data_IF_722527962647
#
_entry.id   IF_722527962647
#
_cell.length_a   1.000
_cell.length_b   1.000
_cell.length_c   1.000
_cell.angle_alpha   90.00
_cell.angle_beta   90.00
_cell.angle_gamma   90.00
#
_symmetry.space_group_name_H-M   'P 1'
#
loop_
_entity.id
_entity.type
_entity.pdbx_description
1 polymer ?
#
# COMPACT_ATOMS: atom_id res chain seq x y z
N UNK A 1 -9.36 10.53 -0.34
CA UNK A 1 -10.17 9.93 0.16
C UNK A 1 -9.45 9.10 1.21
N UNK A 2 -9.62 8.64 2.99
CA UNK A 2 -8.92 8.08 3.20
C UNK A 2 -8.61 6.56 3.03
N UNK A 3 -7.76 6.01 3.24
CA UNK A 3 -7.30 4.88 3.45
C UNK A 3 -8.27 3.71 3.99
N UNK A 4 -8.76 3.78 4.94
CA UNK A 4 -10.24 3.30 4.92
C UNK A 4 -11.31 2.99 4.36
N UNK A 5 -11.63 4.55 4.25
CA UNK A 5 -12.93 4.61 3.22
C UNK A 5 -12.61 4.08 1.39
N UNK A 6 -11.01 3.91 1.25
CA UNK A 6 -10.79 3.17 -0.15
C UNK A 6 -10.70 2.02 0.00
N UNK A 7 -10.68 1.56 1.03
CA UNK A 7 -10.65 -0.42 1.30
C UNK A 7 -12.25 -0.52 1.43
N UNK A 8 -13.19 0.31 1.95
CA UNK A 8 -14.31 0.00 2.28
C UNK A 8 -15.21 -0.28 0.95
N UNK A 9 -14.93 1.00 0.19
CA UNK A 9 -15.78 1.28 -1.10
C UNK A 9 -15.09 0.55 -2.41
N UNK A 10 -13.74 0.04 -2.22
CA UNK A 10 -13.54 -1.20 -3.46
C UNK A 10 -12.75 -2.39 -2.70
N UNK A 11 -13.78 -2.72 -1.95
CA UNK A 11 -13.67 -4.18 -1.30
C UNK A 11 -12.11 -4.33 -0.60
N UNK A 12 -11.14 -4.18 -0.81
CA UNK A 12 -9.82 -4.19 -0.29
C UNK A 12 -9.77 -5.34 1.33
N UNK A 13 -9.16 -6.29 1.31
CA UNK A 13 -8.58 -6.95 2.50
C UNK A 13 -7.85 -6.13 3.37
N UNK A 14 -8.33 -5.81 4.43
CA UNK A 14 -7.28 -4.80 5.58
C UNK A 14 -6.29 -5.87 6.66
N UNK A 15 -4.78 -5.50 5.96
CA UNK A 15 -3.99 -6.51 6.64
C UNK A 15 -3.34 -5.87 7.83
N UNK A 16 -3.27 -4.52 7.81
CA UNK A 16 -2.86 -3.78 8.89
C UNK A 16 -3.50 -2.46 8.94
N UNK A 17 -3.73 -1.69 9.67
CA UNK A 17 -4.81 -0.41 9.37
C UNK A 17 -4.22 0.93 10.51
N UNK A 18 -3.01 1.00 11.40
CA UNK A 18 -2.70 1.80 12.33
C UNK A 18 -3.12 2.98 12.21
N UNK A 19 -2.85 3.41 10.80
CA UNK A 19 -3.77 4.74 10.27
C UNK A 19 -4.77 4.97 9.49
N UNK A 20 -6.00 4.77 9.77
CA UNK A 20 -7.12 4.83 8.85
C UNK A 20 -7.40 5.89 8.15
N UNK A 21 -7.08 7.13 8.75
CA UNK A 21 -7.39 8.55 8.49
C UNK A 21 -6.18 9.43 7.57
N UNK A 22 -5.66 8.17 7.01
CA UNK A 22 -4.21 9.00 6.12
C UNK A 22 -4.79 9.07 5.01
N UNK A 23 -5.11 10.80 3.88
CA UNK A 23 -5.70 10.50 2.53
C UNK A 23 -4.96 9.97 1.90
N UNK A 24 -5.04 8.94 0.91
CA UNK A 24 -4.44 8.87 -0.47
C UNK A 24 -5.01 10.39 -1.72
N UNK A 25 -3.68 10.74 -1.53
CA UNK A 25 -3.36 12.14 -2.67
C UNK A 25 -2.59 11.57 -4.05
N UNK A 26 -2.42 10.68 -3.83
CA UNK A 26 -1.62 10.05 -5.54
C UNK A 26 -1.24 8.39 -5.52
N UNK A 27 -0.81 7.79 -6.16
CA UNK A 27 -0.97 6.64 -6.38
C UNK A 27 0.57 6.08 -7.06
N UNK A 28 1.51 5.19 -6.83
CA UNK A 28 2.33 4.46 -7.66
C UNK A 28 2.15 3.01 -7.56
N UNK A 29 2.51 2.76 -8.93
CA UNK A 29 3.00 1.15 -9.02
C UNK A 29 4.10 0.52 -9.53
N UNK A 30 4.67 -0.07 -8.42
CA UNK A 30 6.56 -0.71 -8.53
C UNK A 30 6.63 -1.53 -8.31
N UNK A 31 7.42 -2.59 -8.11
CA UNK A 31 8.30 -3.37 -7.35
C UNK A 31 9.72 -3.59 -7.59
N UNK A 32 10.58 -3.08 -7.89
CA UNK A 32 11.81 -2.58 -7.69
C UNK A 32 12.30 -1.41 -6.99
N UNK A 33 12.64 -2.17 -5.37
CA UNK A 33 12.47 -1.12 -4.53
C UNK A 33 13.29 -0.21 -4.96
N UNK A 34 14.51 0.02 -4.93
CA UNK A 34 15.71 0.65 -5.04
C UNK A 34 14.98 1.99 -6.11
N UNK A 35 14.22 1.87 -7.62
CA UNK A 35 13.42 2.80 -7.81
C UNK A 35 12.13 3.43 -7.27
N UNK A 36 11.66 2.55 -6.29
CA UNK A 36 10.60 2.98 -5.52
C UNK A 36 10.84 4.40 -4.68
N UNK A 37 12.15 3.56 -3.45
CA UNK A 37 12.63 4.75 -2.79
C UNK A 37 13.12 6.18 -3.63
N UNK A 38 13.22 6.07 -4.86
CA UNK A 38 13.18 7.80 -5.39
C UNK A 38 12.17 8.04 -5.94
N UNK A 39 10.81 7.52 -5.98
CA UNK A 39 9.63 8.04 -6.65
C UNK A 39 8.89 7.90 -5.74
N UNK A 40 8.59 7.31 -4.78
CA UNK A 40 7.37 7.01 -3.97
C UNK A 40 6.77 7.96 -3.12
N UNK A 41 6.01 8.77 -3.85
CA UNK A 41 6.18 10.13 -2.97
C UNK A 41 5.01 9.89 -1.35
N UNK A 42 4.95 10.85 -0.74
CA UNK A 42 4.53 11.05 0.74
C UNK A 42 2.83 10.71 0.36
N UNK A 43 1.72 10.24 0.99
CA UNK A 43 0.37 10.27 0.78
C UNK A 43 0.07 9.54 -0.98
N UNK A 44 0.85 8.75 -1.21
CA UNK A 44 0.55 7.66 -2.19
C UNK A 44 0.20 6.47 -1.79
N UNK A 45 -0.83 6.10 -2.53
CA UNK A 45 -1.07 4.05 -2.62
C UNK A 45 0.32 3.89 -3.14
N UNK A 46 0.56 3.20 -2.78
CA UNK A 46 1.75 2.19 -3.05
C UNK A 46 0.94 1.00 -4.03
N UNK A 47 1.11 0.47 -5.05
CA UNK A 47 0.69 -0.78 -5.37
C UNK A 47 2.07 -1.81 -5.62
N UNK A 48 1.75 -2.71 -5.10
CA UNK A 48 3.43 -3.69 -5.08
C UNK A 48 3.00 -5.51 -5.37
N UNK A 49 3.47 -6.54 -5.81
CA UNK A 49 3.55 -7.80 -5.26
C UNK A 49 4.64 -8.08 -4.63
N UNK A 50 5.50 -6.98 -4.10
CA UNK A 50 6.45 -7.72 -3.21
C UNK A 50 6.12 -8.10 -1.73
N UNK A 51 6.76 -8.74 -1.36
CA UNK A 51 6.24 -9.33 0.00
C UNK A 51 6.72 -9.48 1.35
N UNK A 52 8.28 -9.07 0.93
CA UNK A 52 8.92 -9.38 2.11
C UNK A 52 8.98 -7.95 2.98
N UNK A 53 9.49 -7.87 4.03
CA UNK A 53 9.72 -6.81 4.96
C UNK A 53 10.74 -5.50 4.47
N UNK A 54 10.93 -5.84 3.84
CA UNK A 54 11.64 -4.38 2.89
C UNK A 54 10.83 -3.55 2.61
N UNK A 55 9.85 -3.78 1.80
CA UNK A 55 8.32 -2.88 1.70
C UNK A 55 8.06 -1.87 3.01
N UNK A 56 8.04 -2.74 4.23
CA UNK A 56 7.70 -1.45 5.15
C UNK A 56 8.79 -0.97 5.74
N UNK A 57 10.12 -1.20 5.18
CA UNK A 57 11.22 0.05 5.38
C UNK A 57 11.50 1.33 4.72
N UNK A 58 10.89 0.77 3.18
CA UNK A 58 10.92 1.70 2.34
C UNK A 58 9.48 2.67 2.17
N UNK A 59 8.58 2.03 3.08
CA UNK A 59 7.12 3.23 3.46
C UNK A 59 7.42 4.08 4.55
N UNK A 60 8.04 3.12 5.72
CA UNK A 60 8.77 4.23 6.39
C UNK A 60 9.68 5.32 6.30
N UNK A 61 10.60 5.13 4.83
CA UNK A 61 11.38 6.17 4.41
C UNK A 61 10.46 7.12 3.61
N UNK A 62 9.42 6.81 2.37
CA UNK A 62 8.82 7.58 1.81
C UNK A 62 7.39 8.00 2.52
N UNK A 63 6.80 7.49 3.48
CA UNK A 63 5.16 8.07 4.23
C UNK A 63 4.38 7.91 3.30
N UNK A 64 3.85 6.63 2.27
CA UNK A 64 2.98 6.51 1.66
C UNK A 64 1.58 6.44 2.13
N UNK A 65 0.31 6.38 1.59
CA UNK A 65 -0.40 6.39 2.50
C UNK A 65 -1.04 4.62 2.88
N UNK A 66 -0.63 4.11 2.46
CA UNK A 66 -0.70 2.56 2.28
C UNK A 66 -0.03 1.93 1.14
N UNK A 67 0.05 0.31 1.70
CA UNK A 67 0.67 -0.18 0.65
C UNK A 67 -0.35 -1.03 0.41
N UNK A 68 -0.84 -1.50 -0.67
CA UNK A 68 -1.34 -2.36 -1.51
C UNK A 68 -0.98 -3.69 -2.51
N UNK A 69 -1.29 -4.48 -1.41
CA UNK A 69 -1.16 -5.99 -2.34
C UNK A 69 -1.65 -6.60 -3.50
N UNK A 70 -1.43 -5.97 -4.56
CA UNK A 70 -1.91 -6.67 -5.47
C UNK A 70 -1.98 -8.42 -6.01
N UNK A 71 -3.13 -8.38 -7.03
CA UNK A 71 -2.41 -10.06 -7.90
C UNK A 71 -2.67 -11.20 -6.23
N UNK A 72 -3.12 -11.48 -6.04
CA UNK A 72 -3.22 -12.33 -4.62
C UNK A 72 -2.11 -12.38 -3.83
N UNK A 73 -0.98 -11.67 -3.65
CA UNK A 73 0.14 -11.81 -2.91
C UNK A 73 -0.05 -11.53 -1.66
N UNK A 74 0.75 -12.61 -0.68
CA UNK A 74 0.44 -12.73 0.65
C UNK A 74 1.55 -12.14 1.22
N UNK A 75 2.01 -11.81 1.88
CA UNK A 75 2.96 -10.56 2.49
C UNK A 75 3.75 -11.88 3.49
N UNK A 76 5.07 -11.89 3.62
CA UNK A 76 6.04 -12.84 4.26
C UNK A 76 5.47 -12.85 5.81
N UNK A 77 6.44 -13.94 6.52
CA UNK A 77 6.00 -13.81 7.69
C UNK A 77 6.94 -12.83 8.14
N UNK A 78 5.95 -12.31 9.20
CA UNK A 78 6.88 -10.51 10.41
C UNK A 78 6.34 -9.65 9.56
N UNK A 79 6.36 -9.37 8.35
CA UNK A 79 5.68 -8.45 7.64
C UNK A 79 4.54 -7.43 8.25
N UNK A 80 3.68 -7.87 8.33
CA UNK A 80 2.22 -7.43 9.00
C UNK A 80 2.97 -7.13 10.71
N UNK A 81 3.26 -7.80 11.58
CA UNK A 81 4.43 -7.36 12.68
C UNK A 81 4.78 -5.76 12.95
N UNK A 82 5.98 -6.01 11.81
CA UNK A 82 6.78 -4.71 12.01
C UNK A 82 6.01 -3.45 10.88
N UNK A 83 5.11 -3.89 9.89
CA UNK A 83 3.83 -2.88 9.59
C UNK A 83 3.13 -2.35 10.72
N UNK A 84 2.94 -2.95 11.78
CA UNK A 84 2.10 -2.70 13.27
C UNK A 84 3.26 -1.80 13.87
N UNK A 85 4.30 -1.97 14.19
CA UNK A 85 5.27 -1.19 14.76
C UNK A 85 5.81 0.07 14.43
N UNK A 86 5.87 0.05 12.98
CA UNK A 86 5.95 1.14 12.22
C UNK A 86 4.88 2.17 11.80
N UNK A 87 3.78 1.72 12.05
CA UNK A 87 2.53 2.94 12.13
C UNK A 87 2.68 2.36 10.05
N UNK A 88 2.26 1.19 9.60
CA UNK A 88 2.05 1.23 7.69
C UNK A 88 1.16 0.43 7.26
N UNK A 89 -0.20 1.37 6.73
CA UNK A 89 -1.33 1.04 6.89
C UNK A 89 -1.14 -0.21 5.43
N UNK A 90 -1.51 -1.77 5.64
CA UNK A 90 -1.21 -2.88 4.11
C UNK A 90 -2.65 -3.28 3.98
N UNK A 91 -3.12 -3.27 2.90
CA UNK A 91 -4.25 -3.58 2.10
C UNK A 91 -3.87 -4.98 0.98
N UNK A 92 -4.56 -5.74 0.89
CA UNK A 92 -4.28 -6.54 0.11
C UNK A 92 -6.06 -6.54 -0.88
N UNK A 93 -5.63 -7.38 -2.18
CA UNK A 93 -6.53 -7.64 -2.76
C UNK A 93 -6.35 -8.33 -3.73
N UNK A 94 -7.12 -9.75 -4.61
CA UNK A 94 -6.61 -10.65 -5.79
C UNK A 94 -6.89 -9.70 -7.01
N UNK A 95 -6.99 -9.07 -7.04
CA UNK A 95 -7.63 -7.26 -8.63
C UNK A 95 -5.89 -7.84 -8.91
N UNK A 96 -5.43 -7.40 -9.66
CA UNK A 96 -4.58 -6.96 -11.05
C UNK A 96 -4.16 -5.55 -10.51
N UNK A 97 -2.59 -5.49 -10.58
CA UNK A 97 -2.36 -4.14 -10.73
C UNK A 97 -2.51 -3.10 -11.06
N UNK A 98 -2.95 -3.84 -12.58
CA UNK A 98 -3.76 -2.59 -13.51
C UNK A 98 -5.27 -2.69 -13.25
N UNK A 99 -5.56 -3.12 -12.61
CA UNK A 99 -6.94 -2.75 -11.91
C UNK A 99 -7.38 -1.79 -10.87
N UNK A 100 -6.24 -2.49 -9.66
CA UNK A 100 -5.73 -1.53 -8.78
C UNK A 100 -5.53 0.43 -8.88
N UNK A 101 -4.83 0.29 -9.80
CA UNK A 101 -4.29 1.54 -9.91
C UNK A 101 -5.62 2.19 -11.03
N UNK A 102 -6.71 1.44 -11.32
CA UNK A 102 -7.36 2.12 -12.00
C UNK A 102 -8.50 2.95 -10.59
N UNK A 103 -8.26 2.35 -9.75
CA UNK A 103 -9.25 2.22 -8.69
C UNK A 103 -8.41 3.76 -8.08
N UNK A 104 -7.84 3.43 -7.78
CA UNK A 104 -6.87 4.67 -7.22
C UNK A 104 -6.73 5.64 -7.76
N UNK A 105 -6.77 5.79 -9.50
CA UNK A 105 -6.92 6.97 -10.26
C UNK A 105 -8.48 7.28 -10.41
N UNK A 106 -9.28 6.59 -10.07
CA UNK A 106 -10.87 7.02 -9.62
C UNK A 106 -11.28 8.37 -8.72
N UNK A 107 -10.39 8.30 -7.93
CA UNK A 107 -10.36 8.91 -6.86
C UNK A 107 -9.61 10.48 -6.78
N UNK A 108 -8.75 10.46 -7.59
CA UNK A 108 -7.84 11.41 -7.05
C UNK A 108 -8.44 12.84 -8.42
#
# INVERSE_FOLDING_TARGET
>A
MTVEKFAEKFGYEILCMPEPEKEIENGYAGDLLSWVMGRLEEGSAWVTIMSNVNIVAVATLSDPSCIILSEGVDPDEGVIERAKTQCVNILKTQKTSFAVCADIKSIL
#
